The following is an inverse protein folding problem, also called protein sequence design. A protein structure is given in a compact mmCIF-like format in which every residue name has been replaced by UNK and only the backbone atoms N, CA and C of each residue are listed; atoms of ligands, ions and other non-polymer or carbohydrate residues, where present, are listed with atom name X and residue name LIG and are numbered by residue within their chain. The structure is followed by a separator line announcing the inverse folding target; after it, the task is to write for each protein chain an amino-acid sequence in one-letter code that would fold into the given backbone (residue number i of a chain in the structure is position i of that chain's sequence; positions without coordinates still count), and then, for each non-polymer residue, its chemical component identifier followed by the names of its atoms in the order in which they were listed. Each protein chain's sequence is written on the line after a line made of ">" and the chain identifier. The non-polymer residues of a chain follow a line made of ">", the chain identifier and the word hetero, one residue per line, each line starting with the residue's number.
data_IF_443472969397
#
_entry.id   IF_443472969397
#
_cell.length_a   1.000
_cell.length_b   1.000
_cell.length_c   1.000
_cell.angle_alpha   90.00
_cell.angle_beta   90.00
_cell.angle_gamma   90.00
#
_symmetry.space_group_name_H-M   'P 1'
#
loop_
_entity.id
_entity.type
_entity.pdbx_description
1 polymer ?
#
# COMPACT_ATOMS: atom_id res chain seq x y z
N UNK A 1 8.77 -20.13 -4.30
CA UNK A 1 9.44 -18.62 -5.43
C UNK A 1 8.16 -18.17 -6.25
N UNK A 2 7.55 -19.58 -6.79
CA UNK A 2 6.18 -19.56 -7.29
C UNK A 2 4.91 -18.99 -7.05
N UNK A 3 5.04 -19.53 -5.48
CA UNK A 3 3.45 -18.72 -4.80
C UNK A 3 3.44 -17.61 -4.29
N UNK A 4 4.88 -16.88 -4.39
CA UNK A 4 4.59 -15.35 -3.91
C UNK A 4 4.87 -14.79 -4.98
N UNK A 5 5.33 -15.05 -6.13
CA UNK A 5 4.76 -14.67 -7.09
C UNK A 5 3.17 -14.13 -7.79
N UNK A 6 2.56 -15.48 -7.41
CA UNK A 6 1.51 -15.77 -7.18
C UNK A 6 0.45 -14.18 -7.02
N UNK A 7 0.81 -14.53 -5.19
CA UNK A 7 0.45 -14.23 -3.98
C UNK A 7 0.76 -12.12 -4.56
N UNK A 8 1.26 -12.18 -5.46
CA UNK A 8 2.14 -10.83 -5.87
C UNK A 8 1.37 -10.47 -7.13
N UNK A 9 0.88 -10.85 -7.72
CA UNK A 9 -0.05 -10.98 -8.95
C UNK A 9 -1.42 -10.68 -8.34
N UNK A 10 -1.75 -11.37 -7.27
CA UNK A 10 -2.71 -11.01 -7.20
C UNK A 10 -3.16 -10.28 -6.42
N UNK A 11 -2.33 -9.46 -5.53
CA UNK A 11 -2.48 -7.99 -4.95
C UNK A 11 -2.28 -7.31 -5.60
N UNK A 12 -1.67 -7.02 -6.61
CA UNK A 12 -1.35 -6.25 -7.79
C UNK A 12 -2.41 -6.34 -8.53
N UNK A 13 -3.39 -6.93 -8.80
CA UNK A 13 -4.26 -6.48 -9.24
C UNK A 13 -5.94 -5.81 -8.23
N UNK A 14 -5.99 -6.45 -6.96
CA UNK A 14 -6.28 -5.74 -5.85
C UNK A 14 -5.91 -4.30 -5.96
N UNK A 15 -4.88 -3.91 -5.78
CA UNK A 15 -4.72 -2.48 -6.04
C UNK A 15 -4.52 -1.80 -7.46
N UNK A 16 -4.67 -2.14 -8.23
CA UNK A 16 -4.66 -1.34 -9.41
C UNK A 16 -6.63 -0.85 -9.44
N UNK A 17 -7.51 -2.26 -9.20
CA UNK A 17 -8.67 -1.50 -9.01
C UNK A 17 -8.98 -0.85 -8.14
N UNK A 18 -8.04 -0.63 -6.58
CA UNK A 18 -8.33 0.13 -5.74
C UNK A 18 -8.22 1.94 -6.13
N UNK A 19 -6.74 1.79 -6.89
CA UNK A 19 -6.61 2.99 -7.75
C UNK A 19 -7.63 3.53 -8.76
N UNK A 20 -7.89 2.77 -9.61
CA UNK A 20 -9.05 3.49 -10.50
C UNK A 20 -9.14 4.32 -10.53
N UNK A 21 -8.99 5.86 -10.92
CA UNK A 21 -9.57 6.85 -11.33
C UNK A 21 -9.36 7.40 -10.42
N UNK A 22 -8.27 6.74 -9.28
CA UNK A 22 -7.76 8.00 -8.00
C UNK A 22 -6.64 8.78 -8.26
N UNK A 23 -6.09 9.77 -7.77
CA UNK A 23 -5.06 10.56 -7.96
C UNK A 23 -4.50 9.75 -6.78
N UNK A 24 -4.89 9.42 -5.45
CA UNK A 24 -4.32 9.46 -4.01
C UNK A 24 -5.14 8.10 -3.84
N UNK A 25 -4.59 6.94 -2.49
CA UNK A 25 -5.56 6.12 -2.37
C UNK A 25 -4.66 6.03 -0.55
N UNK A 26 -5.35 6.20 0.18
CA UNK A 26 -5.02 5.48 1.61
C UNK A 26 -4.69 3.80 1.47
N UNK A 27 -5.34 3.16 0.40
CA UNK A 27 -5.71 1.79 0.32
C UNK A 27 -6.32 1.10 1.34
N UNK A 28 -6.86 1.64 1.83
CA UNK A 28 -7.76 1.03 3.14
C UNK A 28 -9.06 0.15 2.81
N UNK A 29 -9.44 0.33 1.65
CA UNK A 29 -10.29 -0.84 0.90
C UNK A 29 -9.60 -2.22 0.59
N UNK A 30 -7.99 -2.17 0.65
CA UNK A 30 -7.08 -3.32 0.25
C UNK A 30 -6.20 -3.66 1.46
N UNK A 31 -6.04 -2.96 2.60
CA UNK A 31 -5.10 -3.13 3.72
C UNK A 31 -5.70 -3.61 4.73
N UNK A 32 -7.11 -3.27 4.59
CA UNK A 32 -8.43 -3.99 5.62
C UNK A 32 -9.11 -4.87 5.12
N UNK A 33 -8.86 -5.71 3.84
CA UNK A 33 -9.64 -7.01 3.24
C UNK A 33 -8.60 -7.91 3.94
N UNK A 34 -9.21 -8.86 4.57
CA UNK A 34 -9.11 -10.57 5.29
C UNK A 34 -7.72 -10.75 4.58
N UNK A 35 -7.75 -10.91 3.27
CA UNK A 35 -6.96 -11.82 2.15
C UNK A 35 -6.00 -10.99 1.81
N UNK A 36 -6.17 -9.87 1.70
CA UNK A 36 -5.46 -8.73 1.03
C UNK A 36 -4.44 -8.39 2.07
N UNK A 37 -4.49 -8.52 3.35
CA UNK A 37 -3.85 -7.91 4.68
C UNK A 37 -2.56 -9.06 4.61
N UNK A 38 -2.90 -10.19 4.33
CA UNK A 38 -1.76 -11.49 4.40
C UNK A 38 -0.90 -10.77 3.53
N UNK A 39 -1.41 -11.01 1.89
CA UNK A 39 -0.92 -10.51 0.73
C UNK A 39 0.48 -9.66 0.44
N UNK A 40 -0.52 -8.37 1.48
CA UNK A 40 0.59 -7.24 2.06
C UNK A 40 1.51 -7.49 2.66
N UNK A 41 1.40 -7.92 4.03
CA UNK A 41 2.60 -8.42 5.17
C UNK A 41 3.68 -8.85 3.82
N UNK A 42 3.49 -10.45 3.21
CA UNK A 42 4.07 -11.39 2.46
C UNK A 42 5.18 -10.18 1.35
N UNK A 43 4.04 -9.81 0.69
CA UNK A 43 4.91 -8.70 -0.59
C UNK A 43 5.53 -7.62 0.22
N UNK A 44 5.64 -7.08 1.26
CA UNK A 44 6.55 -6.06 1.82
C UNK A 44 7.36 -6.67 2.51
N UNK A 45 7.43 -7.83 3.46
CA UNK A 45 8.49 -8.43 3.23
C UNK A 45 9.55 -8.60 2.39
N UNK A 46 8.98 -9.56 1.58
CA UNK A 46 10.33 -9.74 0.04
C UNK A 46 10.27 -8.71 -0.54
N UNK A 47 9.68 -7.35 -0.52
CA UNK A 47 10.37 -6.44 -1.47
C UNK A 47 11.46 -5.64 0.04
N UNK A 48 11.43 -5.94 1.17
CA UNK A 48 12.04 -5.65 1.93
C UNK A 48 13.43 -5.98 1.97
N UNK A 49 13.29 -7.61 2.01
CA UNK A 49 14.61 -8.75 1.45
C UNK A 49 15.35 -8.44 0.19
N UNK A 50 14.47 -8.10 -0.92
CA UNK A 50 15.32 -7.97 -2.21
C UNK A 50 15.59 -6.51 -2.18
N UNK A 51 15.47 -5.51 -1.62
CA UNK A 51 15.89 -4.36 -1.31
C UNK A 51 17.20 -4.77 -0.60
N UNK A 52 17.72 -5.37 0.14
CA UNK A 52 18.97 -6.30 0.87
C UNK A 52 18.72 -5.64 2.82
N UNK A 53 17.37 -5.26 3.14
CA UNK A 53 17.26 -5.46 4.48
C UNK A 53 16.86 -6.76 4.99
N UNK A 54 17.56 -7.04 5.93
CA UNK A 54 17.12 -8.54 6.47
C UNK A 54 16.34 -8.02 7.64
N UNK A 55 15.11 -8.35 7.99
CA UNK A 55 14.35 -8.14 8.94
C UNK A 55 14.38 -8.91 10.24
N UNK A 56 15.33 -10.31 9.69
CA UNK A 56 16.17 -11.15 10.86
C UNK A 56 17.58 -10.31 11.70
N UNK A 57 17.82 -9.87 10.84
CA UNK A 57 19.20 -9.36 11.15
C UNK A 57 19.62 -8.00 11.49
N UNK A 58 19.09 -7.27 10.58
CA UNK A 58 19.56 -5.79 10.21
C UNK A 58 18.18 -4.58 10.84
N UNK A 59 16.78 -5.51 11.18
CA UNK A 59 15.78 -4.36 11.55
C UNK A 59 15.21 -5.02 13.28
N UNK A 60 15.15 -3.95 13.70
CA UNK A 60 14.78 -3.89 15.64
C UNK A 60 13.36 -4.12 15.54
N UNK A 61 12.80 -3.02 14.64
CA UNK A 61 11.74 -2.66 14.62
C UNK A 61 10.86 -1.58 13.11
N UNK A 62 9.65 -1.48 12.96
CA UNK A 62 9.16 -0.83 11.43
C UNK A 62 8.33 0.00 12.37
N UNK A 63 8.09 1.18 11.95
CA UNK A 63 7.12 2.36 11.88
C UNK A 63 6.07 2.47 11.18
N UNK A 64 4.94 3.06 11.52
CA UNK A 64 3.80 3.78 10.41
C UNK A 64 4.37 5.58 10.46
N UNK A 65 4.68 5.84 9.06
CA UNK A 65 4.54 6.98 9.26
C UNK A 65 3.57 7.70 8.61
N UNK A 66 2.53 7.22 8.59
CA UNK A 66 1.03 7.64 8.49
C UNK A 66 0.04 7.04 9.16
N UNK A 67 -1.44 7.32 9.47
CA UNK A 67 -2.38 6.66 10.01
C UNK A 67 -2.70 5.25 8.49
N UNK A 68 -2.61 6.06 7.35
CA UNK A 68 -2.87 4.52 6.30
C UNK A 68 -1.90 3.25 6.11
N UNK A 69 -0.62 3.60 7.27
CA UNK A 69 0.60 2.52 7.20
C UNK A 69 0.14 1.67 8.33
N UNK A 70 -0.52 2.25 9.44
CA UNK A 70 -0.68 1.40 10.60
C UNK A 70 -1.06 -0.21 9.89
N UNK A 71 -2.10 -1.22 9.59
CA UNK A 71 -2.45 -2.10 8.83
C UNK A 71 -1.16 -2.67 8.35
N UNK A 72 -0.14 -1.91 7.50
CA UNK A 72 1.09 -2.27 6.85
C UNK A 72 1.71 -2.77 8.33
N UNK A 73 2.04 -2.36 8.74
CA UNK A 73 2.91 -2.72 10.33
C UNK A 73 2.64 -4.19 10.33
N UNK A 74 0.84 -4.00 11.09
CA UNK A 74 0.55 -5.11 11.40
C UNK A 74 0.32 -5.94 10.51
N UNK A 75 0.56 -6.36 9.46
CA UNK A 75 0.54 -7.65 8.29
C UNK A 75 2.19 -7.84 8.64
N UNK A 76 2.58 -6.70 8.27
CA UNK A 76 4.34 -7.50 8.13
C UNK A 76 4.70 -8.11 9.60
N UNK A 77 4.72 -8.01 10.58
CA UNK A 77 4.56 -8.42 12.29
C UNK A 77 3.96 -9.57 11.86
N UNK A 78 2.77 -9.70 11.45
CA UNK A 78 2.74 -11.45 11.46
C UNK A 78 2.98 -12.29 10.14
N UNK A 79 3.38 -11.50 8.88
CA UNK A 79 4.27 -11.63 7.94
C UNK A 79 5.62 -12.62 8.61
N UNK A 80 6.82 -11.38 9.26
CA UNK A 80 7.76 -12.01 9.84
C UNK A 80 7.43 -12.95 11.18
N UNK A 81 6.64 -13.29 12.09
CA UNK A 81 5.98 -13.68 12.65
C UNK A 81 6.12 -15.67 12.14
N UNK A 82 4.99 -16.05 11.06
CA UNK A 82 5.26 -16.60 10.40
C UNK A 82 6.67 -17.27 9.70
N UNK A 83 7.56 -16.64 9.88
CA UNK A 83 9.34 -16.90 9.25
C UNK A 83 10.35 -16.87 10.67
N UNK A 84 9.39 -17.35 12.30
CA UNK A 84 9.74 -16.84 13.44
C UNK A 84 10.92 -15.90 13.37
N UNK A 85 10.25 -14.72 12.87
CA UNK A 85 11.17 -13.38 13.41
C UNK A 85 10.62 -12.56 13.98
N UNK A 86 11.01 -12.15 15.05
CA UNK A 86 10.32 -11.08 16.28
C UNK A 86 10.43 -9.57 15.64
N UNK A 87 9.94 -8.78 15.40
CA UNK A 87 9.34 -7.90 14.49
C UNK A 87 8.62 -6.65 15.49
N UNK A 88 8.89 -6.18 15.89
CA UNK A 88 8.24 -5.16 17.07
C UNK A 88 7.42 -3.65 15.78
N UNK A 89 6.25 -3.69 15.91
CA UNK A 89 5.88 -2.10 15.84
C UNK A 89 5.36 -0.77 16.53
N UNK A 90 5.74 0.22 15.52
CA UNK A 90 5.55 1.63 16.27
C UNK A 90 4.59 2.62 15.40
N UNK A 91 4.14 3.60 15.88
CA UNK A 91 3.76 4.67 15.47
C UNK A 91 4.33 6.15 16.18
N UNK A 92 4.07 7.26 15.37
CA UNK A 92 4.14 8.55 15.58
C UNK A 92 3.18 9.12 15.81
N UNK A 93 3.19 10.08 17.33
CA UNK A 93 2.50 10.56 18.21
C UNK A 93 2.47 12.44 17.81
N UNK A 94 1.69 13.09 16.99
CA UNK A 94 2.08 14.36 16.63
C UNK A 94 1.40 15.16 17.79
N UNK A 95 0.63 14.86 18.69
CA UNK A 95 0.08 15.63 19.36
C UNK A 95 0.86 15.54 20.87
N UNK A 96 1.93 14.19 21.39
CA UNK A 96 3.38 14.77 22.04
C UNK A 96 3.78 14.13 21.80
N UNK A 97 4.89 14.82 20.61
CA UNK A 97 5.87 14.33 20.05
C UNK A 97 6.82 13.07 20.87
N UNK A 98 6.49 11.95 20.59
CA UNK A 98 7.03 10.52 20.66
C UNK A 98 6.53 9.50 20.00
N UNK A 99 6.83 8.38 20.33
CA UNK A 99 6.80 7.12 19.76
C UNK A 99 5.29 6.53 20.44
N UNK A 100 4.74 5.13 19.88
CA UNK A 100 3.66 4.76 21.02
C UNK A 100 3.64 3.23 20.35
N UNK A 101 4.13 2.27 21.22
CA UNK A 101 4.74 1.08 20.85
C UNK A 101 5.92 0.17 21.92
N UNK A 102 6.55 -0.71 21.71
CA UNK A 102 7.83 -0.74 22.56
C UNK A 102 8.43 0.12 21.91
N UNK A 103 9.79 0.48 23.22
CA UNK A 103 10.27 1.43 22.63
C UNK A 103 11.72 0.67 21.55
N UNK A 104 11.70 2.04 20.98
CA UNK A 104 12.90 2.00 19.55
C UNK A 104 14.25 2.32 19.96
N UNK A 105 14.40 3.15 21.02
CA UNK A 105 15.46 3.63 21.63
C UNK A 105 17.10 2.83 21.13
N UNK A 106 18.00 3.35 20.58
CA UNK A 106 19.01 2.67 20.17
C UNK A 106 18.55 1.86 18.41
N UNK A 107 17.11 1.29 18.30
CA UNK A 107 16.63 0.82 17.35
C UNK A 107 17.27 0.78 15.92
N UNK A 108 17.42 0.06 15.12
CA UNK A 108 17.70 0.42 13.67
C UNK A 108 15.94 -0.13 12.88
N UNK A 109 15.46 0.84 12.22
CA UNK A 109 14.31 1.14 12.00
C UNK A 109 13.85 1.43 10.70
N UNK A 110 12.66 0.63 10.06
CA UNK A 110 12.30 0.68 8.68
C UNK A 110 11.27 1.51 9.21
N UNK A 111 10.60 2.68 7.92
CA UNK A 111 9.62 4.01 8.22
C UNK A 111 8.49 3.37 7.10
N UNK A 112 7.27 3.10 7.36
CA UNK A 112 6.37 2.32 6.56
C UNK A 112 5.48 3.15 5.82
N UNK A 113 5.45 3.61 4.64
CA UNK A 113 3.97 4.19 4.10
C UNK A 113 2.79 3.43 2.90
N UNK A 114 2.02 3.47 2.76
CA UNK A 114 0.72 3.14 1.88
C UNK A 114 1.23 3.65 0.35
N UNK A 115 1.85 4.93 0.06
CA UNK A 115 1.66 4.97 -0.99
C UNK A 115 2.86 6.36 -0.94
N UNK A 116 4.08 6.30 -1.85
CA UNK A 116 4.77 7.49 -1.70
C UNK A 116 5.35 8.08 -3.02
N UNK A 117 5.53 8.91 -3.81
CA UNK A 117 6.02 9.10 -5.21
C UNK A 117 6.87 10.59 -4.67
N UNK A 118 7.57 10.67 -5.90
CA UNK A 118 8.51 12.07 -5.73
C UNK A 118 7.26 13.72 -6.09
N UNK A 119 5.82 12.85 -7.12
CA UNK A 119 5.23 13.72 -7.52
C UNK A 119 4.11 13.53 -6.22
N UNK A 120 4.45 13.01 -4.67
CA UNK A 120 3.64 13.44 -4.06
C UNK A 120 4.28 14.18 -3.00
N UNK A 121 3.82 15.20 -3.03
CA UNK A 121 3.75 15.55 -1.74
C UNK A 121 2.99 15.01 -0.59
N UNK A 122 4.63 14.68 0.39
CA UNK A 122 3.90 14.00 1.72
C UNK A 122 2.87 14.88 2.52
N UNK A 123 1.29 14.26 2.40
CA UNK A 123 0.17 15.11 2.25
C UNK A 123 -0.51 13.86 3.34
N UNK A 124 -0.22 13.56 4.63
CA UNK A 124 -0.82 12.46 5.26
C UNK A 124 -2.14 13.80 6.14
N UNK A 125 -2.62 14.37 5.95
CA UNK A 125 -3.80 14.68 6.34
C UNK A 125 -3.59 15.81 7.39
N UNK A 126 -2.92 17.04 7.00
CA UNK A 126 -3.16 18.42 7.58
C UNK A 126 -2.99 19.25 6.50
N UNK A 127 -4.19 19.95 6.14
CA UNK A 127 -4.66 20.85 5.53
C UNK A 127 -3.71 22.17 6.74
N UNK A 128 -3.52 21.89 8.04
CA UNK A 128 -2.52 22.32 9.13
C UNK A 128 -1.11 22.01 9.14
N UNK A 129 -0.61 21.61 8.41
CA UNK A 129 0.98 22.31 8.01
C UNK A 129 1.43 23.15 7.26
N UNK A 130 0.46 24.17 6.95
CA UNK A 130 0.07 25.49 6.02
C UNK A 130 0.60 26.36 7.42
N UNK A 131 2.34 26.41 7.43
CA UNK A 131 2.90 27.39 6.93
C UNK A 131 4.66 27.02 7.47
N UNK A 132 4.85 26.28 7.76
CA UNK A 132 6.55 26.09 8.21
C UNK A 132 6.64 24.59 8.02
N UNK A 133 6.27 23.50 7.53
CA UNK A 133 7.03 22.53 6.98
C UNK A 133 6.63 21.49 6.86
N UNK A 134 7.32 20.22 6.19
CA UNK A 134 7.15 19.13 5.67
C UNK A 134 7.21 17.58 6.84
N UNK A 135 5.83 17.41 6.72
CA UNK A 135 5.94 16.07 8.05
C UNK A 135 6.30 15.16 8.34
N UNK A 136 7.64 14.77 7.44
CA UNK A 136 8.27 13.80 7.47
C UNK A 136 9.58 14.71 8.48
N UNK A 137 10.07 15.84 8.79
CA UNK A 137 10.77 16.22 9.51
C UNK A 137 10.88 16.48 10.85
N UNK A 138 9.51 16.22 10.92
CA UNK A 138 9.13 15.95 12.24
C UNK A 138 8.96 14.46 12.75
N UNK A 139 8.81 13.37 11.98
CA UNK A 139 8.08 11.86 12.35
C UNK A 139 10.28 11.62 12.30
N UNK A 140 10.82 11.92 11.45
CA UNK A 140 12.46 11.94 11.38
C UNK A 140 12.88 12.41 13.24
N UNK A 141 12.75 13.69 13.53
CA UNK A 141 12.90 13.98 14.84
C UNK A 141 12.46 13.06 16.16
N UNK A 142 11.02 12.80 16.02
CA UNK A 142 10.95 12.12 16.77
C UNK A 142 11.77 10.73 17.21
N UNK A 143 11.93 10.15 16.16
CA UNK A 143 12.73 8.86 15.81
C UNK A 143 13.85 9.03 15.87
N UNK A 144 14.39 10.11 15.89
CA UNK A 144 15.89 10.50 15.73
C UNK A 144 16.61 10.87 17.40
N UNK A 145 15.50 11.30 17.91
CA UNK A 145 15.68 11.75 19.67
C UNK A 145 15.43 10.74 20.54
N UNK A 146 14.62 9.64 20.17
CA UNK A 146 15.50 8.44 20.36
C UNK A 146 16.46 7.64 20.82
N UNK A 147 17.24 8.04 19.59
CA UNK A 147 19.12 7.65 18.93
C UNK A 147 18.49 6.13 18.24
N UNK A 148 17.22 6.37 17.50
CA UNK A 148 17.00 5.15 16.56
C UNK A 148 17.67 5.86 15.48
N UNK A 149 17.71 4.67 14.66
CA UNK A 149 18.66 4.52 13.33
C UNK A 149 17.29 4.36 12.18
N UNK A 150 17.49 5.14 11.42
CA UNK A 150 16.20 5.09 10.22
C UNK A 150 17.18 4.51 8.88
N UNK A 151 16.70 2.93 8.68
CA UNK A 151 17.31 2.53 7.35
C UNK A 151 17.39 2.75 6.34
N UNK A 152 15.22 2.60 6.24
CA UNK A 152 15.20 3.37 5.12
C UNK A 152 13.30 3.62 5.11
N UNK A 153 12.94 4.02 4.13
CA UNK A 153 11.16 4.28 3.65
C UNK A 153 10.98 3.01 3.05
N UNK A 154 10.02 2.51 3.53
CA UNK A 154 9.48 1.55 2.60
C UNK A 154 7.85 1.99 2.32
N UNK A 155 7.51 1.78 0.88
CA UNK A 155 6.06 2.48 0.42
C UNK A 155 5.00 0.93 0.16
N UNK A 156 4.46 0.09 0.18
CA UNK A 156 3.21 -0.64 -0.40
C UNK A 156 3.61 0.03 -2.57
N UNK A 157 3.28 1.30 -2.73
CA UNK A 157 3.21 1.75 -3.65
C UNK A 157 4.35 3.08 -4.08
N UNK A 158 5.12 2.98 -4.96
CA UNK A 158 6.31 3.86 -5.05
C UNK A 158 6.38 4.62 -6.84
N UNK A 159 6.65 5.83 -6.27
CA UNK A 159 6.75 6.42 -7.33
C UNK A 159 8.05 7.37 -7.31
N UNK A 160 9.27 6.68 -7.32
CA UNK A 160 10.53 7.03 -6.93
C UNK A 160 11.59 6.78 -7.92
N UNK A 161 12.13 7.35 -8.63
CA UNK A 161 13.16 6.41 -9.90
C UNK A 161 13.95 5.91 -9.75
N UNK A 162 14.98 4.43 -10.07
CA UNK A 162 15.96 3.99 -9.84
C UNK A 162 16.86 4.96 -10.14
N UNK A 163 18.56 4.66 -9.45
CA UNK A 163 19.57 5.37 -10.12
C UNK A 163 20.20 4.33 -10.84
N UNK A 164 21.01 4.80 -11.96
CA UNK A 164 21.91 3.58 -12.39
C UNK A 164 22.25 2.04 -12.02
N UNK A 165 22.43 1.94 -10.70
CA UNK A 165 23.14 0.80 -10.13
C UNK A 165 21.26 0.11 -9.49
N UNK A 166 20.24 0.62 -9.99
CA UNK A 166 18.91 0.07 -9.01
C UNK A 166 18.52 0.85 -8.23
N UNK A 167 19.26 1.34 -7.33
CA UNK A 167 19.03 1.41 -6.09
C UNK A 167 18.04 2.88 -5.91
N UNK A 168 16.89 3.06 -5.26
CA UNK A 168 15.86 4.59 -5.24
C UNK A 168 16.29 5.08 -3.89
N UNK A 169 16.24 6.17 -4.01
CA UNK A 169 15.83 7.59 -2.93
C UNK A 169 15.35 8.76 -2.71
N UNK A 170 14.76 8.80 -1.65
CA UNK A 170 13.81 10.24 -1.70
C UNK A 170 15.02 11.14 -1.13
N UNK A 171 14.52 12.50 -2.04
CA UNK A 171 15.09 13.98 -0.83
C UNK A 171 14.45 14.39 -0.14
N UNK A 172 14.64 14.14 1.33
CA UNK A 172 14.04 14.95 2.07
C UNK A 172 14.71 16.38 2.50
N UNK A 173 13.63 17.13 2.18
CA UNK A 173 14.42 18.87 2.46
C UNK A 173 13.65 18.97 3.91
N UNK A 174 14.61 19.55 4.80
CA UNK A 174 14.32 20.21 5.88
C UNK A 174 13.83 21.89 5.50
N UNK A 175 12.91 22.16 5.88
CA UNK A 175 12.28 23.32 4.99
C UNK A 175 12.43 24.68 6.25
N UNK A 176 13.07 24.12 7.03
CA UNK A 176 13.74 25.06 8.11
C UNK A 176 15.09 25.30 8.14
N UNK A 177 15.62 24.10 8.26
CA UNK A 177 17.20 24.39 8.16
C UNK A 177 17.87 24.43 6.47
N UNK A 178 17.19 24.24 5.92
CA UNK A 178 17.05 23.69 4.52
C UNK A 178 18.17 22.57 4.00
N UNK A 179 18.08 21.91 5.31
CA UNK A 179 18.93 20.36 4.91
C UNK A 179 18.60 19.43 4.33
N UNK A 180 19.55 18.82 3.02
CA UNK A 180 18.81 17.97 2.12
C UNK A 180 19.63 16.57 2.52
N UNK A 181 18.86 15.51 3.04
CA UNK A 181 19.00 14.26 3.66
C UNK A 181 18.27 13.29 2.49
N UNK A 182 19.27 12.80 2.06
CA UNK A 182 19.02 11.02 0.65
C UNK A 182 18.69 10.04 2.07
N UNK A 183 17.73 9.46 1.67
CA UNK A 183 17.10 8.24 2.30
C UNK A 183 16.98 7.28 1.63
N UNK A 184 17.39 6.18 1.91
CA UNK A 184 17.44 4.95 0.81
C UNK A 184 15.50 4.31 0.78
N UNK A 185 14.84 4.22 -0.44
CA UNK A 185 13.74 3.80 -0.51
C UNK A 185 13.42 2.75 -1.08
N UNK A 186 12.56 2.01 -0.50
CA UNK A 186 12.00 0.72 -1.09
C UNK A 186 10.30 0.65 -1.27
N UNK A 187 9.80 0.33 -2.80
CA UNK A 187 9.03 0.20 -3.18
C UNK A 187 8.64 -1.42 -2.76
N UNK A 188 7.46 -1.87 -2.85
CA UNK A 188 6.96 -3.04 -3.06
C UNK A 188 6.08 -3.33 -4.73
N UNK A 189 5.44 -2.08 -4.94
CA UNK A 189 4.81 -1.75 -6.26
C UNK A 189 5.30 -0.30 -7.26
N UNK A 190 5.67 -0.26 -8.18
CA UNK A 190 6.25 0.84 -8.95
C UNK A 190 4.12 1.79 -9.30
N UNK A 191 4.62 2.79 -8.94
CA UNK A 191 3.08 3.65 -9.20
C UNK A 191 2.70 3.52 -10.79
N UNK A 192 3.60 3.58 -12.05
CA UNK A 192 3.36 3.51 -13.39
C UNK A 192 3.12 2.49 -13.80
N UNK A 193 3.74 1.34 -13.22
CA UNK A 193 3.06 0.08 -13.42
C UNK A 193 1.76 0.11 -12.98
N UNK A 194 1.55 -0.10 -12.01
CA UNK A 194 0.12 0.07 -11.34
C UNK A 194 -1.02 0.83 -12.31
N UNK A 195 -0.69 1.93 -12.84
CA UNK A 195 -1.37 3.46 -13.41
C UNK A 195 -1.59 2.28 -14.90
N UNK A 196 -0.58 1.85 -15.64
CA UNK A 196 -0.95 1.77 -16.84
C UNK A 196 -1.52 0.49 -17.08
N UNK A 197 -1.37 -0.84 -15.68
CA UNK A 197 -2.50 -1.98 -15.86
C UNK A 197 -3.68 -1.34 -15.04
N UNK A 198 -3.90 -0.63 -14.44
CA UNK A 198 -4.95 0.55 -14.52
C UNK A 198 -6.19 0.75 -15.84
N UNK A 199 -5.28 1.22 -16.67
CA UNK A 199 -5.55 1.84 -17.81
C UNK A 199 -5.48 0.80 -18.69
N UNK A 200 -4.92 -0.15 -18.62
CA UNK A 200 -5.19 -1.99 -19.53
C UNK A 200 -5.89 -3.13 -19.26
N UNK A 201 -6.65 -3.63 -19.61
CA UNK A 201 -7.58 -4.53 -19.45
C UNK A 201 -7.10 -5.94 -18.39
N UNK A 202 -5.48 -6.04 -18.37
CA UNK A 202 -4.83 -6.84 -17.76
C UNK A 202 -4.75 -6.72 -16.03
N UNK A 203 -5.38 -5.74 -15.16
CA UNK A 203 -5.86 -5.59 -13.98
C UNK A 203 -7.60 -5.59 -13.84
N UNK A 204 -8.21 -6.36 -15.15
CA UNK A 204 -9.74 -6.59 -15.14
C UNK A 204 -9.95 -8.13 -16.15
N UNK A 205 -9.96 -9.21 -15.65
CA UNK A 205 -9.89 -10.16 -16.91
C UNK A 205 -11.39 -9.94 -17.28
N UNK A 206 -11.57 -9.73 -18.45
CA UNK A 206 -12.78 -9.71 -18.90
C UNK A 206 -13.89 -8.90 -18.70
N UNK A 207 -13.44 -7.43 -17.85
CA UNK A 207 -14.37 -6.08 -17.39
C UNK A 207 -15.00 -6.86 -16.05
N UNK A 208 -14.00 -7.87 -15.38
CA UNK A 208 -14.58 -7.84 -13.62
C UNK A 208 -13.61 -7.35 -12.99
N UNK A 209 -13.85 -6.45 -12.02
CA UNK A 209 -12.78 -5.50 -11.20
C UNK A 209 -13.61 -4.80 -10.28
N UNK A 210 -12.77 -4.98 -8.73
CA UNK A 210 -12.79 -3.64 -8.03
C UNK A 210 -14.29 -3.62 -7.39
N UNK A 211 -14.80 -5.16 -6.84
CA UNK A 211 -16.39 -4.90 -6.29
C UNK A 211 -17.52 -5.18 -6.97
N UNK A 212 -17.10 -4.81 -8.47
CA UNK A 212 -18.30 -4.29 -8.99
C UNK A 212 -18.00 -5.42 -10.76
N UNK A 213 -18.95 -6.00 -10.77
CA UNK A 213 -19.28 -6.45 -12.02
C UNK A 213 -20.13 -5.95 -13.51
N UNK A 214 -19.23 -5.29 -14.22
CA UNK A 214 -19.70 -4.51 -15.65
C UNK A 214 -21.21 -5.35 -16.72
N UNK A 215 -21.47 -5.15 -17.27
CA UNK A 215 -22.30 -5.47 -18.00
C UNK A 215 -21.55 -6.32 -19.10
N UNK A 216 -20.54 -5.89 -19.52
CA UNK A 216 -19.45 -7.15 -20.54
C UNK A 216 -18.59 -7.63 -19.77
N UNK A 217 -18.55 -8.37 -18.61
CA UNK A 217 -18.26 -9.06 -18.01
C UNK A 217 -18.29 -10.38 -18.64
N UNK A 218 -17.27 -11.00 -19.21
CA UNK A 218 -17.32 -12.54 -19.56
C UNK A 218 -16.50 -13.86 -18.75
N UNK A 219 -15.42 -12.77 -17.32
CA UNK A 219 -14.83 -13.93 -16.45
C UNK A 219 -15.13 -14.10 -15.27
N UNK A 220 -14.37 -14.51 -14.68
CA UNK A 220 -14.96 -15.65 -13.14
C UNK A 220 -14.91 -14.12 -11.98
N UNK A 221 -16.11 -13.44 -11.79
CA UNK A 221 -16.04 -12.79 -11.04
C UNK A 221 -16.02 -13.25 -9.18
N UNK A 222 -15.71 -14.56 -8.81
CA UNK A 222 -15.62 -14.62 -7.30
C UNK A 222 -14.04 -14.67 -7.83
N UNK A 223 -13.23 -15.37 -8.67
CA UNK A 223 -11.82 -15.37 -8.91
C UNK A 223 -11.52 -13.54 -8.72
N UNK A 224 -12.19 -13.03 -9.23
CA UNK A 224 -11.17 -12.05 -9.40
C UNK A 224 -11.86 -10.75 -8.15
N UNK A 225 -12.32 -11.13 -7.20
CA UNK A 225 -12.26 -10.60 -5.96
C UNK A 225 -13.35 -9.56 -5.96
N UNK A 226 -13.99 -9.89 -6.93
CA UNK A 226 -15.82 -8.85 -7.04
C UNK A 226 -16.28 -9.03 -6.02
N UNK A 227 -16.81 -8.10 -4.97
CA UNK A 227 -17.88 -8.41 -3.92
C UNK A 227 -19.42 -8.29 -3.73
N UNK A 228 -19.52 -7.98 -5.06
CA UNK A 228 -20.83 -8.01 -5.37
C UNK A 228 -21.18 -9.66 -6.28
N UNK A 229 -22.36 -10.12 -6.25
CA UNK A 229 -22.41 -11.35 -6.71
C UNK A 229 -22.53 -11.48 -7.91
N UNK A 230 -21.68 -12.15 -8.72
CA UNK A 230 -21.32 -12.29 -10.20
C UNK A 230 -22.49 -12.05 -10.76
N UNK A 231 -22.63 -11.33 -12.11
CA UNK A 231 -23.48 -11.59 -13.22
C UNK A 231 -24.43 -12.64 -13.30
N UNK A 232 -25.68 -12.57 -12.43
CA UNK A 232 -26.70 -13.92 -12.57
C UNK A 232 -28.09 -13.83 -13.32
N UNK A 233 -28.18 -14.17 -14.51
CA UNK A 233 -28.96 -14.68 -15.25
C UNK A 233 -29.70 -12.96 -15.44
N UNK A 234 -29.58 -12.08 -16.70
CA UNK A 234 -30.02 -10.90 -17.10
C UNK A 234 -29.81 -10.02 -15.57
N UNK A 235 -29.06 -10.29 -14.61
CA UNK A 235 -28.77 -8.89 -13.61
C UNK A 235 -27.46 -8.50 -13.97
N UNK A 236 -26.94 -7.52 -13.68
CA UNK A 236 -25.41 -7.18 -13.61
C UNK A 236 -25.58 -6.09 -12.55
N UNK A 237 -24.84 -5.93 -11.62
CA UNK A 237 -25.34 -4.80 -10.52
C UNK A 237 -26.20 -4.28 -10.30
N UNK A 238 -26.95 -4.78 -10.05
CA UNK A 238 -28.93 -4.67 -10.00
C UNK A 238 -28.91 -4.00 -11.00
N UNK A 239 -29.00 -4.02 -12.47
CA UNK A 239 -29.26 -3.52 -13.51
C UNK A 239 -29.00 -4.48 -14.72
N UNK A 240 -30.19 -4.54 -15.74
CA UNK A 240 -30.31 -5.26 -16.92
C UNK A 240 -29.74 -5.49 -17.55
N UNK A 241 -29.49 -6.33 -18.17
CA UNK A 241 -28.24 -6.80 -19.67
C UNK A 241 -28.60 -6.21 -20.76
N UNK A 242 -27.85 -5.58 -21.21
CA UNK A 242 -28.53 -5.10 -23.00
C UNK A 242 -28.40 -6.38 -23.99
N UNK A 243 -29.35 -6.88 -24.43
CA UNK A 243 -29.83 -7.93 -25.31
C UNK A 243 -29.93 -9.37 -24.21
N UNK A 244 -30.01 -9.01 -23.29
CA UNK A 244 -30.89 -10.39 -22.69
C UNK A 244 -32.28 -10.29 -22.96
N UNK A 245 -33.23 -11.47 -23.18
CA UNK A 245 -34.10 -12.25 -23.71
C UNK A 245 -35.50 -12.78 -22.31
N UNK A 246 -34.84 -12.21 -21.17
CA UNK A 246 -35.38 -12.63 -19.79
C UNK A 246 -36.26 -12.02 -19.19
N UNK A 247 -36.53 -11.99 -18.18
CA UNK A 247 -37.13 -11.16 -17.33
C UNK A 247 -36.51 -10.27 -16.09
N UNK A 248 -36.03 -9.28 -15.95
CA UNK A 248 -35.12 -8.67 -15.27
C UNK A 248 -35.83 -8.41 -14.24
N UNK A 249 -37.23 -8.45 -13.77
CA UNK A 249 -37.98 -7.98 -12.57
C UNK A 249 -37.83 -9.69 -11.66
N UNK A 250 -37.84 -10.41 -12.67
CA UNK A 250 -37.87 -11.43 -11.40
C UNK A 250 -36.64 -12.08 -10.55
N UNK A 251 -35.49 -11.21 -11.55
CA UNK A 251 -33.98 -11.51 -10.96
C UNK A 251 -33.28 -10.69 -9.76
N UNK A 252 -34.58 -9.71 -9.88
CA UNK A 252 -34.13 -8.31 -8.45
C UNK A 252 -33.61 -7.02 -9.31
N UNK A 253 -33.49 -7.07 -10.35
CA UNK A 253 -32.84 -5.74 -10.91
C UNK A 253 -33.75 -4.39 -10.47
N UNK A 254 -32.88 -3.07 -10.44
CA UNK A 254 -33.37 -2.37 -10.18
C UNK A 254 -33.12 -1.43 -11.52
N UNK A 255 -34.06 -0.65 -12.62
CA UNK A 255 -34.19 -0.27 -13.88
C UNK A 255 -32.59 0.67 -13.61
#
# INVERSE_FOLDING_TARGET
>A
MLELQEERSELKRMLCADMSAKPFSELFSVTFAQHASKLVGDVLFDAIERAGYSLDKDVDSVGALTAAAVPMVFALIHAAERKGIELDGFVMDFVFPSTKGPSIKGKRVLLLDSWLSEKSYVQTSSLVTLRHGNELSLDFSIVKQQGAQILAIVALIGGVDADNQGNRHLQLLNPISEENTKMAFVQAFDEEELRENAAHEDCCNDNCCGGHCEVKCTGDCEHDGCTEPCCKDNCCGGHCKAGCTGDCATDGCQE
#
